data_IF_777300915164
#
_entry.id   IF_777300915164
#
_cell.length_a   1.000
_cell.length_b   1.000
_cell.length_c   1.000
_cell.angle_alpha   90.00
_cell.angle_beta   90.00
_cell.angle_gamma   90.00
#
_symmetry.space_group_name_H-M   'P 1'
#
loop_
_entity.id
_entity.type
_entity.pdbx_description
1 polymer ?
#
# COMPACT_ATOMS: atom_id res chain seq x y z
N UNK A 1 -7.38 1.21 -3.42
CA UNK A 1 -7.76 1.98 -1.88
C UNK A 1 -6.50 2.50 -1.67
N UNK A 2 -6.99 4.04 -0.93
CA UNK A 2 -6.44 4.77 -0.94
C UNK A 2 -6.59 5.03 0.48
N UNK A 3 -6.05 4.46 1.95
CA UNK A 3 -6.16 5.44 2.78
C UNK A 3 -5.90 6.50 3.52
N UNK A 4 -6.64 7.33 3.89
CA UNK A 4 -6.30 8.96 4.73
C UNK A 4 -6.15 8.45 6.22
N UNK A 5 -5.39 8.88 6.75
CA UNK A 5 -5.07 9.09 8.42
C UNK A 5 -5.74 10.12 8.79
N UNK A 6 -6.64 10.42 9.31
CA UNK A 6 -6.93 11.78 10.32
C UNK A 6 -6.99 12.17 11.49
N UNK A 7 -5.28 12.66 11.74
CA UNK A 7 -4.95 12.60 12.92
C UNK A 7 -5.85 13.32 14.30
N UNK A 8 -6.50 13.31 14.77
CA UNK A 8 -7.52 13.32 16.17
C UNK A 8 -7.06 12.13 17.34
N UNK A 9 -6.09 12.63 18.09
CA UNK A 9 -5.83 11.78 19.06
C UNK A 9 -6.91 10.98 19.96
N UNK A 10 -7.14 9.61 19.75
CA UNK A 10 -8.04 8.78 20.50
C UNK A 10 -8.73 7.99 19.49
N UNK A 11 -8.59 7.63 18.27
CA UNK A 11 -9.31 6.98 17.46
C UNK A 11 -9.28 7.17 15.55
N UNK A 12 -8.02 6.03 15.72
CA UNK A 12 -7.54 5.88 14.79
C UNK A 12 -8.88 5.11 13.50
N UNK A 13 -9.42 5.52 13.42
CA UNK A 13 -10.56 5.13 12.20
C UNK A 13 -10.11 5.93 10.71
N UNK A 14 -9.56 4.11 10.38
CA UNK A 14 -9.35 4.34 8.78
C UNK A 14 -10.79 4.46 7.86
N UNK A 15 -10.82 5.79 7.07
CA UNK A 15 -11.80 5.34 6.79
C UNK A 15 -11.48 4.88 5.35
N UNK A 16 -11.92 4.18 4.72
CA UNK A 16 -11.81 3.06 3.26
C UNK A 16 -12.94 3.98 2.20
N UNK A 17 -12.26 4.98 1.52
CA UNK A 17 -12.66 5.12 0.56
C UNK A 17 -13.19 4.26 -0.75
N UNK A 18 -14.10 3.36 -0.92
CA UNK A 18 -14.45 2.45 -2.14
C UNK A 18 -13.91 2.88 -3.55
N UNK A 19 -13.47 1.96 -3.67
CA UNK A 19 -12.30 2.92 -5.06
C UNK A 19 -12.60 1.87 -6.18
N UNK A 20 -13.53 1.41 -6.86
CA UNK A 20 -13.40 1.16 -8.44
C UNK A 20 -11.96 0.66 -9.46
N UNK A 21 -12.08 -0.07 -9.82
CA UNK A 21 -10.29 -0.52 -10.27
C UNK A 21 -10.00 0.36 -10.97
N UNK A 22 -10.93 1.62 -11.93
CA UNK A 22 -10.37 2.16 -12.67
C UNK A 22 -10.17 3.82 -12.40
N UNK A 23 -10.29 4.22 -11.34
CA UNK A 23 -9.94 5.23 -10.75
C UNK A 23 -9.01 5.69 -9.60
N UNK A 24 -7.80 6.37 -10.06
CA UNK A 24 -6.88 6.56 -9.25
C UNK A 24 -7.39 7.45 -8.12
N UNK A 25 -7.86 6.88 -6.97
CA UNK A 25 -7.52 7.51 -5.42
C UNK A 25 -6.84 8.34 -5.24
N UNK A 26 -5.54 7.89 -5.44
CA UNK A 26 -4.81 9.25 -4.87
C UNK A 26 -4.70 10.53 -5.50
N UNK A 27 -4.86 10.75 -7.01
CA UNK A 27 -5.05 12.10 -7.03
C UNK A 27 -6.54 12.90 -6.99
N UNK A 28 -7.67 12.13 -6.70
CA UNK A 28 -8.38 12.76 -6.23
C UNK A 28 -8.16 13.37 -4.80
N UNK A 29 -7.83 12.54 -3.69
CA UNK A 29 -7.46 12.51 -2.51
C UNK A 29 -6.31 14.37 -2.30
N UNK A 30 -5.49 14.33 -3.04
CA UNK A 30 -4.44 15.37 -3.40
C UNK A 30 -5.42 16.34 -3.82
N UNK A 31 -6.55 16.29 -4.99
CA UNK A 31 -7.40 17.59 -5.24
C UNK A 31 -8.32 18.15 -3.90
N UNK A 32 -8.50 17.34 -2.88
CA UNK A 32 -8.72 17.51 -1.62
C UNK A 32 -8.11 18.65 -1.01
N UNK A 33 -6.48 18.43 -1.19
CA UNK A 33 -6.13 19.33 -0.28
C UNK A 33 -5.79 18.65 1.31
N UNK A 34 -5.69 17.61 0.73
CA UNK A 34 -5.10 15.99 2.67
C UNK A 34 -3.35 16.15 2.32
N UNK A 35 -2.86 16.40 3.16
CA UNK A 35 -1.51 16.14 3.18
C UNK A 35 -1.17 14.82 2.44
N UNK A 36 0.24 14.62 1.41
CA UNK A 36 0.68 13.49 0.84
C UNK A 36 1.09 12.16 1.92
N UNK A 37 1.57 13.20 3.33
CA UNK A 37 1.86 11.89 4.30
C UNK A 37 1.25 11.21 4.86
N UNK A 38 -0.19 11.71 5.11
CA UNK A 38 -1.42 10.89 5.39
C UNK A 38 -2.12 9.81 4.43
N UNK A 39 -1.36 9.96 2.97
CA UNK A 39 -1.96 9.01 1.75
C UNK A 39 -1.27 7.65 2.19
N UNK A 40 -1.74 6.85 2.05
CA UNK A 40 -1.27 5.53 1.77
C UNK A 40 -1.65 4.85 0.37
N UNK A 41 -1.08 4.37 -0.76
CA UNK A 41 -1.52 3.93 -2.04
C UNK A 41 -1.49 2.72 -1.44
N UNK A 42 -2.56 1.95 -0.97
CA UNK A 42 -2.66 0.82 -0.61
C UNK A 42 -3.22 -0.48 -1.78
N UNK A 43 -3.24 0.00 -2.85
CA UNK A 43 -3.20 -0.93 -3.95
C UNK A 43 -2.29 -1.86 -4.28
N UNK A 44 -1.61 -3.17 -4.40
CA UNK A 44 -0.72 -4.19 -5.11
C UNK A 44 -0.65 -3.55 -6.07
N UNK A 45 -1.46 -4.00 -7.15
CA UNK A 45 -0.80 -3.73 -8.79
C UNK A 45 -1.17 -2.33 -8.83
N UNK A 46 -0.11 -1.16 -8.80
CA UNK A 46 0.13 -0.55 -9.28
C UNK A 46 0.56 0.10 -10.76
N UNK A 47 0.23 0.60 -11.70
CA UNK A 47 0.90 0.87 -13.25
C UNK A 47 1.79 1.61 -12.57
N UNK A 48 3.25 1.89 -13.41
CA UNK A 48 4.56 2.08 -13.69
C UNK A 48 4.22 4.19 -13.71
N UNK A 49 2.90 4.61 -14.08
CA UNK A 49 2.61 5.87 -14.44
C UNK A 49 1.82 6.45 -13.06
N UNK A 50 1.17 5.51 -12.48
CA UNK A 50 0.47 5.70 -10.62
C UNK A 50 1.84 6.14 -10.01
N UNK A 51 2.80 5.21 -9.81
CA UNK A 51 4.22 5.29 -9.11
C UNK A 51 4.93 6.67 -9.36
N UNK A 52 5.22 6.83 -10.54
CA UNK A 52 5.91 8.42 -10.81
C UNK A 52 4.97 9.52 -10.18
N UNK A 53 3.56 9.34 -10.77
CA UNK A 53 2.65 10.33 -10.03
C UNK A 53 2.30 10.38 -8.72
N UNK A 54 2.84 9.27 -7.62
CA UNK A 54 2.95 9.38 -6.23
C UNK A 54 4.20 10.21 -5.76
N UNK A 55 4.91 9.86 -6.35
CA UNK A 55 6.47 9.82 -6.55
C UNK A 55 6.75 11.84 -6.90
N UNK A 56 5.73 12.21 -7.61
CA UNK A 56 5.87 13.32 -8.02
C UNK A 56 5.06 14.80 -7.14
N UNK A 57 4.09 13.95 -6.28
CA UNK A 57 3.30 14.32 -5.02
C UNK A 57 3.49 13.85 -3.72
N UNK A 58 4.38 13.58 -3.61
CA UNK A 58 5.06 13.07 -2.13
C UNK A 58 4.43 12.19 -1.56
N UNK A 59 4.00 11.38 -2.05
CA UNK A 59 3.16 10.60 -1.17
C UNK A 59 4.09 8.99 -1.63
N UNK A 60 4.80 8.91 -0.31
CA UNK A 60 5.89 8.16 0.10
C UNK A 60 5.45 6.82 0.95
N UNK A 61 4.67 6.50 1.19
CA UNK A 61 3.98 4.96 1.80
C UNK A 61 3.30 4.44 1.02
N UNK A 62 3.51 3.30 0.75
CA UNK A 62 2.82 1.89 0.22
C UNK A 62 2.72 0.57 0.43
N UNK A 63 1.67 0.26 -0.03
CA UNK A 63 1.85 -1.46 -0.22
C UNK A 63 2.43 -2.14 -0.56
N UNK A 64 3.17 -3.49 -0.27
CA UNK A 64 3.54 -4.21 -1.28
C UNK A 64 3.22 -5.67 -0.60
N UNK A 65 3.40 -6.74 -1.82
CA UNK A 65 2.97 -8.33 -1.50
C UNK A 65 4.24 -8.90 -2.28
N UNK A 66 4.80 -8.41 -3.72
CA UNK A 66 5.90 -9.17 -4.52
C UNK A 66 6.67 -8.67 -4.95
N UNK A 67 7.97 -9.01 -4.93
CA UNK A 67 9.49 -8.60 -5.25
C UNK A 67 9.53 -7.60 -6.71
N UNK A 68 8.54 -8.15 -7.17
CA UNK A 68 8.43 -7.18 -8.80
C UNK A 68 7.73 -5.66 -8.55
N UNK A 69 7.27 -5.32 -7.95
CA UNK A 69 6.87 -4.13 -7.16
C UNK A 69 7.58 -3.70 -6.13
N UNK A 70 8.41 -3.76 -5.75
CA UNK A 70 9.62 -3.19 -5.61
C UNK A 70 10.18 -2.64 -6.62
N UNK A 71 9.69 -1.78 -6.60
CA UNK A 71 10.74 -0.65 -8.06
C UNK A 71 11.49 0.01 -7.04
N UNK A 72 12.66 0.58 -7.99
CA UNK A 72 13.70 1.48 -7.42
C UNK A 72 13.54 3.17 -6.89
N UNK A 73 12.30 3.22 -6.34
CA UNK A 73 12.09 4.49 -5.42
C UNK A 73 12.10 4.34 -4.14
N UNK A 74 12.93 4.96 -3.79
CA UNK A 74 13.49 4.81 -2.31
C UNK A 74 11.77 5.47 -1.16
N UNK A 75 10.86 4.37 -1.03
CA UNK A 75 9.72 4.69 -0.48
C UNK A 75 9.57 3.45 0.99
N UNK A 76 8.86 4.43 1.50
CA UNK A 76 8.45 3.82 2.80
C UNK A 76 6.92 2.39 2.78
N UNK A 77 7.47 1.31 2.87
CA UNK A 77 6.64 0.33 2.65
C UNK A 77 6.36 -0.76 3.81
N UNK A 78 4.74 -0.61 3.33
CA UNK A 78 3.62 -1.99 4.21
C UNK A 78 3.80 -2.99 3.30
N UNK A 79 4.39 -4.19 4.31
CA UNK A 79 4.11 -5.39 4.02
C UNK A 79 2.96 -6.44 4.18
N UNK A 80 2.11 -6.39 3.43
CA UNK A 80 0.39 -6.86 2.94
C UNK A 80 0.79 -9.07 3.57
N UNK A 81 0.63 -8.96 4.65
CA UNK A 81 0.53 -10.45 4.52
C UNK A 81 -0.83 -11.21 4.47
N UNK A 82 -1.02 -12.24 3.85
CA UNK A 82 -2.02 -13.35 3.42
C UNK A 82 -2.57 -13.59 4.46
N UNK A 83 -3.94 -13.20 4.86
CA UNK A 83 -4.44 -14.21 5.88
C UNK A 83 -5.19 -15.47 5.88
N UNK A 84 -4.28 -16.58 6.43
CA UNK A 84 -5.02 -17.57 6.30
C UNK A 84 -6.74 -17.81 6.29
N UNK A 85 -6.89 -18.76 5.70
CA UNK A 85 -8.47 -18.77 5.67
C UNK A 85 -8.81 -19.32 6.77
N UNK A 86 -9.50 -19.07 7.86
CA UNK A 86 -10.11 -18.92 9.28
C UNK A 86 -11.36 -19.10 9.35
N UNK A 87 -12.01 -18.48 7.90
CA UNK A 87 -13.27 -18.58 7.76
C UNK A 87 -14.13 -18.46 6.26
N UNK A 88 -14.92 -18.70 6.17
CA UNK A 88 -15.70 -18.75 4.76
C UNK A 88 -15.93 -17.01 4.27
N UNK A 89 -15.02 -16.99 3.24
CA UNK A 89 -15.26 -15.45 2.42
C UNK A 89 -15.90 -15.23 1.46
N UNK A 90 -16.59 -14.52 0.98
CA UNK A 90 -17.54 -14.24 -0.26
C UNK A 90 -16.43 -14.05 -1.29
N UNK A 91 -15.82 -13.38 -1.00
CA UNK A 91 -14.14 -13.40 -2.04
C UNK A 91 -12.95 -13.62 -1.27
N UNK A 92 -12.48 -14.27 -1.81
CA UNK A 92 -10.76 -14.54 -0.84
C UNK A 92 -10.06 -13.85 -1.85
N UNK A 93 -9.53 -12.99 -1.66
CA UNK A 93 -8.51 -12.02 -1.90
C UNK A 93 -7.40 -12.37 -1.63
N UNK A 94 -6.88 -13.15 -1.02
CA UNK A 94 -5.66 -13.91 -0.27
C UNK A 94 -4.96 -14.44 -1.50
N UNK A 95 -5.62 -15.07 -2.46
CA UNK A 95 -5.49 -15.63 -3.67
C UNK A 95 -4.64 -15.23 -3.96
N UNK A 96 -4.70 -13.26 -4.36
CA UNK A 96 -4.62 -12.92 -5.46
C UNK A 96 -3.34 -11.86 -4.92
N UNK A 97 -3.47 -11.24 -3.60
CA UNK A 97 -2.66 -10.72 -2.90
C UNK A 97 -2.25 -10.29 -1.47
N UNK A 98 -0.95 -10.45 -1.13
CA UNK A 98 -0.30 -10.61 0.37
C UNK A 98 0.70 -11.45 0.33
N UNK A 99 2.05 -11.72 0.70
CA UNK A 99 2.84 -12.52 1.30
C UNK A 99 2.94 -13.77 2.06
N UNK A 100 3.00 -15.11 1.90
CA UNK A 100 3.05 -15.31 3.21
C UNK A 100 3.94 -15.38 4.05
N UNK A 101 4.63 -16.50 5.27
CA UNK A 101 5.65 -16.05 5.91
C UNK A 101 6.67 -16.25 5.74
N UNK A 102 6.95 -17.23 5.08
CA UNK A 102 8.27 -17.61 4.05
C UNK A 102 9.02 -16.70 3.21
N UNK A 103 7.97 -16.29 2.17
CA UNK A 103 8.10 -15.08 1.31
C UNK A 103 8.54 -13.37 1.80
N UNK A 104 7.47 -13.51 3.15
CA UNK A 104 8.34 -12.12 4.21
C UNK A 104 9.71 -12.10 4.11
N UNK A 105 10.46 -12.80 4.55
CA UNK A 105 11.56 -12.63 5.04
C UNK A 105 12.47 -12.00 3.62
N UNK A 106 12.38 -13.20 2.45
CA UNK A 106 12.58 -12.54 1.14
C UNK A 106 12.78 -11.30 0.37
N UNK A 107 11.38 -11.28 0.83
CA UNK A 107 11.25 -9.67 0.69
C UNK A 107 11.57 -8.64 1.17
N UNK A 108 11.71 -9.00 2.21
CA UNK A 108 12.26 -7.49 3.22
C UNK A 108 13.41 -7.45 2.99
N UNK A 109 14.08 -8.64 2.36
CA UNK A 109 15.64 -8.61 2.15
C UNK A 109 15.99 -7.97 0.83
N UNK A 110 14.91 -8.13 -0.58
CA UNK A 110 14.94 -7.84 -1.60
C UNK A 110 14.90 -5.78 -1.22
N UNK A 111 13.96 -5.41 -0.63
CA UNK A 111 13.44 -3.96 -0.19
C UNK A 111 14.57 -3.17 0.48
N UNK A 112 15.21 -3.97 1.39
CA UNK A 112 16.68 -3.50 1.90
C UNK A 112 17.34 -3.43 0.33
N UNK A 113 17.85 -4.25 -0.10
CA UNK A 113 18.52 -4.37 -0.98
C UNK A 113 18.23 -3.31 -2.43
N UNK A 114 16.98 -2.71 -2.63
CA UNK A 114 16.58 -1.59 -3.51
C UNK A 114 16.60 -0.13 -3.02
N UNK A 115 17.40 -0.04 -1.75
CA UNK A 115 16.93 1.09 -0.90
C UNK A 115 15.61 1.70 -0.34
N UNK A 116 14.46 0.91 -0.45
CA UNK A 116 13.06 0.73 0.83
C UNK A 116 13.44 0.38 1.81
N UNK A 117 12.26 1.09 2.62
CA UNK A 117 12.42 0.99 4.05
C UNK A 117 11.14 0.18 4.08
N UNK A 118 11.07 -1.23 4.98
CA UNK A 118 9.75 -1.41 5.37
C UNK A 118 9.55 -0.57 6.68
N UNK A 119 8.26 0.20 6.76
CA UNK A 119 8.16 0.24 8.26
C UNK A 119 6.73 -0.03 9.19
N UNK A 120 6.38 -1.14 8.18
CA UNK A 120 5.73 -2.13 9.08
C UNK A 120 4.78 -2.90 7.89
N UNK A 121 3.60 -3.94 8.72
CA UNK A 121 2.70 -4.88 7.97
C UNK A 121 1.54 -4.51 8.43
N UNK A 122 0.91 -4.43 7.27
CA UNK A 122 -0.88 -4.98 6.89
C UNK A 122 -1.36 -5.62 6.56
#
# INVERSE_FOLDING_TARGET
>A
MTVVNNGKHGDTQWRTQGCCPSFDCASKVLELGVDPSRIIYANPCKQNSHLTYAKEHNVDLMTFDTEEKLIKVKMLILMRFRPKNMYEVMYDLGKKFGCDFEEAMCLFISAKNKGSTVIGVW
#
